data_IF_728304061382
#
_entry.id   IF_728304061382
#
_cell.length_a   1.000
_cell.length_b   1.000
_cell.length_c   1.000
_cell.angle_alpha   90.00
_cell.angle_beta   90.00
_cell.angle_gamma   90.00
#
_symmetry.space_group_name_H-M   'P 1'
#
loop_
_entity.id
_entity.type
_entity.pdbx_description
1 polymer ?
#
# COMPACT_ATOMS: atom_id res chain seq x y z
N UNK A 1 10.06 4.08 19.70
CA UNK A 1 10.21 5.44 19.97
C UNK A 1 11.34 5.17 20.92
N UNK A 2 12.32 6.47 20.93
CA UNK A 2 13.26 6.97 21.14
C UNK A 2 13.49 8.46 21.82
N UNK A 3 13.28 8.44 22.88
CA UNK A 3 13.75 9.96 23.12
C UNK A 3 15.19 10.04 23.93
N UNK A 4 15.92 10.52 23.52
CA UNK A 4 17.41 11.32 24.41
C UNK A 4 17.69 12.46 24.57
N UNK A 5 18.25 12.74 25.10
CA UNK A 5 18.54 14.49 25.83
C UNK A 5 20.22 14.39 25.41
N UNK A 6 20.97 14.80 24.52
CA UNK A 6 22.15 14.66 24.12
C UNK A 6 22.75 15.84 25.15
N UNK A 7 22.04 16.86 24.91
CA UNK A 7 22.39 17.76 25.59
C UNK A 7 21.61 19.06 26.78
N UNK A 8 21.56 19.37 27.80
CA UNK A 8 20.33 19.79 28.72
C UNK A 8 19.86 20.84 28.11
N UNK A 9 20.08 21.25 26.42
CA UNK A 9 18.85 22.20 26.02
C UNK A 9 18.57 21.66 24.62
N UNK A 10 19.08 20.00 24.22
CA UNK A 10 18.81 19.54 23.35
C UNK A 10 18.10 18.10 23.33
N UNK A 11 16.94 17.91 22.71
CA UNK A 11 15.82 16.68 23.02
C UNK A 11 15.68 16.21 21.45
N UNK A 12 15.96 15.19 21.69
CA UNK A 12 15.50 14.31 20.44
C UNK A 12 14.43 13.12 20.37
N UNK A 13 13.44 12.97 19.58
CA UNK A 13 12.57 12.01 19.85
C UNK A 13 12.81 11.26 18.54
N UNK A 14 12.86 10.18 18.45
CA UNK A 14 12.83 9.47 16.97
C UNK A 14 11.68 8.09 17.33
N UNK A 15 10.98 8.22 16.08
CA UNK A 15 9.83 7.41 15.66
C UNK A 15 10.38 6.36 14.64
N UNK A 16 10.13 5.06 14.42
CA UNK A 16 10.49 4.02 13.74
C UNK A 16 9.62 2.86 13.59
N UNK A 17 9.03 2.84 12.42
CA UNK A 17 7.91 1.44 12.43
C UNK A 17 7.95 0.90 11.04
N UNK A 18 7.89 -0.13 11.41
CA UNK A 18 7.91 -1.35 9.62
C UNK A 18 6.51 -2.09 10.24
N UNK A 19 6.17 -2.11 9.01
CA UNK A 19 4.60 -2.91 8.52
C UNK A 19 4.63 -3.55 7.91
N UNK A 20 4.27 -5.56 7.60
CA UNK A 20 4.65 -5.89 6.87
C UNK A 20 3.28 -6.47 6.48
N UNK A 21 1.96 -6.19 5.81
CA UNK A 21 0.87 -6.94 5.26
C UNK A 21 0.74 -7.68 4.03
N UNK A 22 0.46 -9.07 4.24
CA UNK A 22 -0.31 -10.59 3.60
C UNK A 22 -2.04 -10.23 3.19
N UNK A 23 -2.06 -9.83 2.36
CA UNK A 23 -3.25 -9.86 2.01
C UNK A 23 -4.30 -10.86 1.29
N UNK A 24 -3.45 -11.90 0.59
CA UNK A 24 -3.86 -12.65 -0.07
C UNK A 24 -5.21 -14.05 -0.25
N UNK A 25 -6.19 -12.90 -0.24
CA UNK A 25 -7.19 -13.47 -0.17
C UNK A 25 -7.90 -13.72 -1.67
N UNK A 26 -7.37 -14.00 -2.37
CA UNK A 26 -8.11 -14.58 -4.06
C UNK A 26 -8.68 -13.35 -4.09
N UNK A 27 -8.97 -13.28 -5.99
CA UNK A 27 -9.37 -11.90 -6.65
C UNK A 27 -10.48 -11.22 -5.66
N UNK A 28 -9.97 -10.19 -5.45
CA UNK A 28 -10.88 -9.12 -5.48
C UNK A 28 -10.89 -7.99 -6.93
N UNK A 29 -10.44 -8.68 -7.87
CA UNK A 29 -10.81 -7.63 -9.25
C UNK A 29 -12.09 -7.16 -9.68
N UNK A 30 -12.18 -6.26 -8.98
CA UNK A 30 -13.63 -5.46 -9.57
C UNK A 30 -13.99 -6.83 -10.29
N UNK A 31 -15.60 -6.77 -10.18
CA UNK A 31 -16.71 -6.92 -11.68
C UNK A 31 -16.86 -8.57 -11.45
N UNK A 32 -15.53 -9.63 -11.18
CA UNK A 32 -15.57 -10.70 -10.76
C UNK A 32 -15.72 -11.59 -9.27
N UNK A 33 -16.74 -12.18 -9.01
CA UNK A 33 -17.23 -12.55 -7.93
C UNK A 33 -15.90 -12.76 -6.72
N UNK A 34 -15.91 -12.02 -5.81
CA UNK A 34 -15.46 -12.13 -4.61
C UNK A 34 -15.95 -12.96 -3.84
N UNK A 35 -15.15 -13.82 -2.85
CA UNK A 35 -15.78 -14.46 -2.13
C UNK A 35 -17.09 -14.45 -1.50
N UNK A 36 -16.80 -13.17 -1.00
CA UNK A 36 -18.61 -12.11 -0.49
C UNK A 36 -19.41 -12.52 -1.84
N UNK A 37 -19.21 -12.34 -2.95
CA UNK A 37 -20.41 -12.57 -4.12
C UNK A 37 -20.68 -13.64 -4.30
N UNK A 38 -19.71 -14.52 -3.93
CA UNK A 38 -20.20 -16.01 -4.63
C UNK A 38 -21.00 -16.46 -3.12
N UNK A 39 -20.94 -16.09 -2.18
CA UNK A 39 -21.71 -15.96 -0.74
C UNK A 39 -23.03 -15.47 -0.97
N UNK A 40 -22.78 -14.62 -1.40
CA UNK A 40 -24.68 -13.60 -1.11
C UNK A 40 -25.06 -13.92 -2.58
N UNK A 41 -24.68 -14.45 -3.68
CA UNK A 41 -25.59 -15.11 -5.12
C UNK A 41 -26.63 -15.45 -4.52
N UNK A 42 -27.83 -15.49 -5.19
CA UNK A 42 -29.20 -16.17 -4.81
C UNK A 42 -28.95 -17.66 -4.92
N UNK A 43 -29.51 -18.17 -4.31
CA UNK A 43 -30.08 -19.57 -3.76
C UNK A 43 -30.15 -20.12 -5.16
N UNK A 44 -31.03 -19.43 -6.03
CA UNK A 44 -31.45 -19.90 -7.43
C UNK A 44 -30.51 -20.01 -8.83
N UNK A 45 -29.46 -19.38 -8.47
CA UNK A 45 -28.30 -19.10 -9.30
C UNK A 45 -26.84 -19.34 -9.03
N UNK A 46 -26.93 -19.69 -7.84
CA UNK A 46 -25.88 -20.86 -7.29
C UNK A 46 -26.56 -21.91 -6.72
N UNK A 47 -27.25 -23.08 -7.53
CA UNK A 47 -27.98 -23.85 -6.41
C UNK A 47 -26.56 -24.86 -5.68
N UNK A 48 -25.38 -24.57 -5.32
CA UNK A 48 -24.64 -25.61 -5.34
C UNK A 48 -23.33 -25.19 -4.67
N UNK A 49 -23.69 -25.08 -3.29
CA UNK A 49 -22.74 -25.61 -1.79
C UNK A 49 -23.31 -27.17 -2.05
N UNK A 50 -24.08 -27.54 -2.69
CA UNK A 50 -24.40 -29.03 -2.31
C UNK A 50 -24.12 -29.64 -3.71
N UNK A 51 -23.70 -31.22 -2.80
CA UNK A 51 -22.82 -32.04 -3.78
C UNK A 51 -24.40 -32.41 -4.73
N UNK A 52 -23.85 -32.20 -6.41
CA UNK A 52 -24.97 -32.19 -7.32
C UNK A 52 -25.13 -30.67 -7.74
N UNK A 53 -25.29 -29.50 -7.31
CA UNK A 53 -24.88 -28.42 -8.22
C UNK A 53 -24.49 -27.80 -9.46
N UNK A 54 -25.16 -26.92 -9.91
CA UNK A 54 -25.06 -26.40 -11.15
C UNK A 54 -23.56 -26.19 -11.82
N UNK A 55 -23.49 -25.78 -13.02
CA UNK A 55 -22.34 -25.67 -13.51
C UNK A 55 -21.61 -24.56 -13.31
N UNK A 56 -22.70 -23.49 -13.13
CA UNK A 56 -22.48 -21.68 -12.08
C UNK A 56 -21.89 -21.99 -10.91
N UNK A 57 -22.41 -23.06 -9.95
CA UNK A 57 -21.95 -23.03 -8.40
C UNK A 57 -20.24 -23.88 -8.61
N UNK A 58 -20.09 -24.49 -9.72
CA UNK A 58 -19.18 -25.39 -9.76
C UNK A 58 -17.63 -24.71 -10.33
N UNK A 59 -18.14 -23.59 -11.05
CA UNK A 59 -17.10 -22.56 -11.91
C UNK A 59 -16.55 -21.92 -11.04
N UNK A 60 -17.69 -21.05 -9.92
CA UNK A 60 -17.17 -20.13 -8.50
C UNK A 60 -16.46 -20.92 -7.30
N UNK A 61 -16.74 -21.89 -7.68
CA UNK A 61 -15.77 -22.88 -6.51
C UNK A 61 -14.45 -23.14 -7.12
N UNK A 62 -14.80 -23.41 -8.06
CA UNK A 62 -13.35 -23.60 -8.73
C UNK A 62 -12.36 -22.21 -9.31
N UNK A 63 -13.14 -21.14 -9.57
CA UNK A 63 -12.82 -19.91 -9.56
C UNK A 63 -11.71 -19.46 -8.42
N UNK A 64 -12.64 -19.70 -7.17
CA UNK A 64 -11.79 -19.56 -5.65
C UNK A 64 -10.82 -20.15 -5.18
N UNK A 65 -10.77 -21.14 -5.68
CA UNK A 65 -9.64 -22.60 -5.14
C UNK A 65 -8.17 -22.35 -6.41
N UNK A 66 -8.57 -21.89 -7.55
CA UNK A 66 -7.94 -22.04 -8.41
C UNK A 66 -6.71 -20.72 -8.92
N UNK A 67 -7.46 -19.12 -8.61
CA UNK A 67 -7.21 -18.35 -8.67
C UNK A 67 -6.06 -18.43 -7.75
N UNK A 68 -4.78 -17.91 -8.11
CA UNK A 68 -4.15 -17.33 -7.28
C UNK A 68 -3.79 -15.40 -7.31
N UNK A 69 -4.17 -14.92 -5.66
CA UNK A 69 -3.56 -14.08 -5.57
C UNK A 69 -2.74 -13.94 -4.61
N UNK A 70 -1.80 -13.07 -4.84
CA UNK A 70 -0.61 -12.65 -3.74
C UNK A 70 -0.94 -10.93 -3.95
N UNK A 71 -1.32 -10.43 -2.48
CA UNK A 71 -1.39 -8.97 -2.22
C UNK A 71 -0.77 -9.09 -0.78
N UNK A 72 0.92 -8.29 -1.19
CA UNK A 72 1.85 -7.59 -0.18
C UNK A 72 1.93 -7.11 -0.34
N UNK A 73 1.98 -6.06 1.17
CA UNK A 73 2.64 -5.00 1.40
C UNK A 73 3.57 -4.27 2.63
N UNK A 74 4.57 -3.38 2.03
CA UNK A 74 5.64 -3.30 3.11
C UNK A 74 5.48 -1.69 3.35
N UNK A 75 5.78 -0.83 4.45
CA UNK A 75 5.42 -0.34 5.24
C UNK A 75 6.46 0.32 6.10
N UNK A 76 7.23 1.75 5.93
CA UNK A 76 8.13 2.12 6.74
C UNK A 76 7.94 3.47 7.31
N UNK A 77 8.12 3.69 7.87
CA UNK A 77 8.11 5.36 8.52
C UNK A 77 9.12 5.77 9.36
N UNK A 78 9.71 6.23 9.17
CA UNK A 78 10.67 7.36 9.91
C UNK A 78 10.57 8.67 10.67
N UNK A 79 10.58 8.88 11.54
CA UNK A 79 10.25 10.39 12.13
C UNK A 79 11.16 10.72 13.05
N UNK A 80 11.74 12.03 13.15
CA UNK A 80 13.03 12.20 13.75
C UNK A 80 12.32 13.67 14.19
N UNK A 81 12.33 14.38 15.21
CA UNK A 81 11.79 15.38 16.12
C UNK A 81 13.13 15.97 17.06
N UNK A 82 13.68 17.25 16.09
CA UNK A 82 14.67 17.77 16.93
C UNK A 82 14.04 19.23 18.01
N UNK A 83 14.54 19.23 19.21
CA UNK A 83 13.77 20.68 19.75
C UNK A 83 14.91 20.99 20.61
N UNK A 84 15.62 22.41 20.60
CA UNK A 84 16.57 22.82 20.69
C UNK A 84 16.30 24.26 21.38
N UNK A 85 16.59 24.55 22.50
CA UNK A 85 16.72 25.71 23.01
C UNK A 85 17.73 26.66 23.08
N UNK A 86 17.69 27.66 22.07
CA UNK A 86 18.75 28.18 21.33
C UNK A 86 19.18 29.46 22.97
N UNK A 87 18.24 30.14 22.82
CA UNK A 87 18.41 31.10 24.42
C UNK A 87 16.74 30.66 24.91
N UNK A 88 16.91 31.28 26.21
CA UNK A 88 16.24 30.97 27.14
C UNK A 88 14.70 31.69 26.37
N UNK A 89 13.70 31.27 26.33
CA UNK A 89 12.54 31.39 25.80
C UNK A 89 12.63 31.65 24.41
N UNK A 90 13.54 30.49 23.64
CA UNK A 90 13.47 30.65 22.00
C UNK A 90 14.21 28.96 21.82
N UNK A 91 12.93 28.46 21.18
CA UNK A 91 12.95 27.41 21.00
C UNK A 91 13.06 27.22 19.10
N UNK A 92 13.42 26.24 18.70
CA UNK A 92 14.01 26.04 17.16
C UNK A 92 13.38 24.03 17.34
N UNK A 93 12.28 24.15 17.14
CA UNK A 93 11.84 22.16 16.86
C UNK A 93 12.10 22.32 15.13
N UNK A 94 12.61 21.24 15.21
CA UNK A 94 13.16 20.57 13.86
C UNK A 94 12.68 19.33 13.41
N UNK A 95 11.71 19.08 12.41
CA UNK A 95 10.90 17.99 12.15
C UNK A 95 11.47 16.87 10.85
N UNK A 96 12.09 15.91 10.95
CA UNK A 96 11.90 15.48 9.38
C UNK A 96 11.37 14.38 9.05
N UNK A 97 10.33 13.72 8.82
CA UNK A 97 9.75 12.60 8.26
C UNK A 97 9.67 12.00 7.14
N UNK A 98 9.74 10.70 6.97
CA UNK A 98 10.11 9.65 5.92
C UNK A 98 9.23 8.40 6.00
N UNK A 99 8.15 8.49 4.95
CA UNK A 99 7.22 7.57 4.94
C UNK A 99 7.42 6.75 3.49
N UNK A 100 7.39 5.73 3.53
CA UNK A 100 7.60 4.49 2.20
C UNK A 100 6.52 3.73 2.46
N UNK A 101 5.95 2.84 1.27
CA UNK A 101 5.27 2.31 1.16
C UNK A 101 5.07 1.98 -0.19
N UNK A 102 5.33 0.36 -0.07
CA UNK A 102 5.13 -0.26 -1.60
C UNK A 102 4.11 -1.73 -1.33
N UNK A 103 3.48 -1.75 -2.23
CA UNK A 103 2.28 -3.00 -2.32
C UNK A 103 2.62 -3.43 -3.85
N UNK A 104 2.95 -4.94 -3.43
CA UNK A 104 2.74 -6.09 -5.16
C UNK A 104 1.33 -6.95 -4.89
N UNK A 105 1.49 -6.78 -6.31
CA UNK A 105 -0.08 -7.27 -6.35
C UNK A 105 0.17 -8.22 -7.38
N UNK A 106 0.00 -9.51 -7.56
CA UNK A 106 -0.15 -10.39 -8.56
C UNK A 106 -1.32 -11.74 -8.36
N UNK A 107 -1.88 -11.57 -9.78
CA UNK A 107 -3.05 -12.57 -9.92
C UNK A 107 -3.20 -13.33 -10.99
N UNK A 108 -2.93 -14.27 -10.83
CA UNK A 108 -3.29 -15.34 -11.86
C UNK A 108 -4.22 -15.83 -11.84
N UNK A 109 -5.36 -16.15 -13.42
CA UNK A 109 -6.03 -17.12 -13.36
C UNK A 109 -5.70 -17.96 -14.32
N UNK A 110 -5.51 -19.62 -14.26
CA UNK A 110 -5.38 -20.74 -15.07
C UNK A 110 -6.74 -20.87 -16.25
N UNK A 111 -6.21 -21.30 -17.18
CA UNK A 111 -7.41 -21.84 -18.45
C UNK A 111 -8.53 -22.21 -18.68
N UNK A 112 -8.41 -23.10 -17.40
CA UNK A 112 -10.14 -23.57 -16.92
C UNK A 112 -10.73 -22.77 -16.11
N UNK A 113 -10.49 -21.40 -16.28
CA UNK A 113 -11.29 -20.79 -15.89
C UNK A 113 -12.21 -19.74 -16.90
N UNK A 114 -11.67 -19.77 -18.08
CA UNK A 114 -11.69 -18.99 -19.36
C UNK A 114 -12.69 -20.12 -19.89
N UNK A 115 -14.04 -20.20 -20.06
CA UNK A 115 -14.93 -21.60 -20.66
C UNK A 115 -14.62 -20.93 -22.64
N UNK A 116 -14.18 -19.81 -22.81
CA UNK A 116 -14.48 -19.37 -24.04
C UNK A 116 -13.22 -19.44 -24.99
N UNK A 117 -11.85 -19.12 -24.43
CA UNK A 117 -11.10 -19.12 -25.22
C UNK A 117 -9.73 -20.29 -24.58
N UNK A 118 -10.16 -20.20 -23.28
CA UNK A 118 -9.35 -21.27 -22.70
C UNK A 118 -7.70 -20.88 -22.82
N UNK A 119 -7.86 -19.28 -22.49
CA UNK A 119 -6.62 -19.00 -21.42
C UNK A 119 -6.23 -18.31 -20.17
N UNK A 120 -4.80 -18.80 -19.60
CA UNK A 120 -4.59 -18.31 -18.61
C UNK A 120 -4.23 -16.74 -18.66
N UNK A 121 -4.61 -16.01 -17.76
CA UNK A 121 -4.38 -14.65 -17.62
C UNK A 121 -3.49 -14.71 -16.07
N UNK A 122 -2.37 -13.44 -16.35
CA UNK A 122 -2.05 -12.96 -15.37
C UNK A 122 -1.91 -11.33 -15.33
N UNK A 123 -1.79 -10.62 -14.19
CA UNK A 123 -1.79 -9.33 -14.04
C UNK A 123 -0.64 -9.43 -12.82
N UNK A 124 0.26 -8.32 -13.01
CA UNK A 124 0.99 -7.70 -11.85
C UNK A 124 1.15 -6.50 -11.87
N UNK A 125 0.99 -5.99 -10.18
CA UNK A 125 0.63 -4.28 -10.16
C UNK A 125 1.77 -4.23 -8.80
N UNK A 126 2.80 -3.10 -9.33
CA UNK A 126 3.75 -2.99 -8.26
C UNK A 126 3.50 -1.54 -8.09
N UNK A 127 2.89 -0.92 -7.03
CA UNK A 127 2.93 0.75 -6.44
C UNK A 127 4.22 1.05 -5.30
N UNK A 128 4.42 2.23 -5.92
CA UNK A 128 5.70 2.42 -4.15
C UNK A 128 5.16 3.65 -4.34
N UNK A 129 5.08 4.71 -2.88
CA UNK A 129 4.83 5.86 -2.53
C UNK A 129 5.78 5.93 -1.58
N UNK A 130 6.76 7.54 -1.76
CA UNK A 130 7.54 7.86 -0.83
C UNK A 130 6.71 9.31 -0.61
N UNK A 131 7.06 9.96 1.09
CA UNK A 131 6.91 10.87 1.10
C UNK A 131 7.27 11.41 1.95
N UNK A 132 8.30 12.77 1.74
CA UNK A 132 9.20 13.16 2.23
C UNK A 132 8.38 14.73 3.27
N UNK A 133 8.51 14.69 4.76
CA UNK A 133 8.40 15.50 5.52
C UNK A 133 9.24 16.83 6.13
N UNK A 134 9.53 17.62 6.24
CA UNK A 134 9.75 18.99 6.71
C UNK A 134 9.64 19.95 7.33
N UNK A 135 9.37 19.92 9.01
CA UNK A 135 8.70 21.06 9.13
C UNK A 135 10.11 21.92 10.01
N UNK A 136 9.71 22.81 10.22
CA UNK A 136 10.89 23.79 11.10
C UNK A 136 10.57 25.17 11.47
N UNK A 137 9.76 25.17 12.83
CA UNK A 137 9.53 26.27 13.66
C UNK A 137 10.54 26.86 14.53
N UNK A 138 10.86 27.71 14.85
CA UNK A 138 10.88 28.63 15.87
C UNK A 138 9.92 29.18 16.22
N UNK A 139 9.86 29.56 17.80
CA UNK A 139 8.94 29.69 19.10
C UNK A 139 9.95 30.90 19.73
N UNK A 140 9.40 31.89 20.18
CA UNK A 140 9.63 32.86 21.09
C UNK A 140 8.99 33.63 21.96
N UNK A 141 8.68 33.38 23.55
CA UNK A 141 8.55 33.92 23.95
C UNK A 141 8.93 35.30 24.97
N UNK A 142 8.23 35.97 25.35
CA UNK A 142 8.27 36.81 25.93
C UNK A 142 7.77 37.97 26.32
N UNK A 143 7.92 38.64 27.86
CA UNK A 143 6.96 39.51 28.38
C UNK A 143 7.77 41.11 28.50
N UNK A 144 6.76 41.62 28.16
CA UNK A 144 7.18 43.10 28.46
C UNK A 144 6.83 43.91 29.37
N UNK A 145 7.56 44.02 30.27
CA UNK A 145 7.02 44.80 31.78
C UNK A 145 5.81 43.97 32.41
N UNK A 146 6.04 42.51 32.90
CA UNK A 146 5.60 41.53 33.02
C UNK A 146 3.89 41.96 33.14
N UNK A 147 3.90 42.86 32.15
CA UNK A 147 2.07 42.85 31.89
C UNK A 147 1.57 42.06 30.53
N UNK A 148 2.43 42.05 29.54
CA UNK A 148 1.90 42.18 28.07
C UNK A 148 2.90 40.77 27.72
N UNK A 149 2.12 39.68 27.78
CA UNK A 149 3.03 38.19 27.01
C UNK A 149 2.88 38.29 25.33
N UNK A 150 3.90 37.85 24.95
CA UNK A 150 4.20 37.84 23.26
C UNK A 150 4.64 36.58 23.00
N UNK A 151 4.00 35.69 22.33
CA UNK A 151 4.24 34.06 22.09
C UNK A 151 4.37 34.66 20.07
N UNK A 152 5.40 34.52 19.92
CA UNK A 152 5.97 34.85 18.49
C UNK A 152 6.20 33.28 17.63
N UNK A 153 5.71 32.36 16.37
CA UNK A 153 5.76 31.64 16.03
C UNK A 153 6.10 31.97 14.66
N UNK A 154 7.28 31.12 14.03
CA UNK A 154 7.10 31.04 12.71
C UNK A 154 7.48 29.94 12.27
N UNK A 155 6.96 29.20 10.94
CA UNK A 155 7.05 28.12 10.50
C UNK A 155 7.12 28.10 9.51
N UNK A 156 8.41 26.97 8.51
CA UNK A 156 8.64 26.24 7.51
C UNK A 156 8.27 25.25 7.30
N UNK A 157 7.40 24.95 6.25
CA UNK A 157 7.76 23.29 5.68
C UNK A 157 7.75 23.15 4.60
N UNK A 158 8.19 21.82 4.29
CA UNK A 158 8.81 21.32 2.68
C UNK A 158 7.79 20.04 2.89
N UNK A 159 7.17 19.31 1.93
CA UNK A 159 6.70 18.04 1.52
C UNK A 159 6.65 17.98 0.14
N UNK A 160 7.33 16.67 -0.22
CA UNK A 160 7.80 16.38 -1.55
C UNK A 160 7.08 14.49 -1.33
N UNK A 161 5.93 14.47 -2.47
CA UNK A 161 5.19 12.92 -2.42
C UNK A 161 6.00 12.84 -3.99
N UNK A 162 6.12 11.10 -4.15
CA UNK A 162 6.41 10.84 -5.36
C UNK A 162 6.12 9.23 -5.04
N UNK A 163 4.87 9.43 -6.11
CA UNK A 163 3.85 8.11 -6.80
C UNK A 163 4.58 7.37 -7.72
N UNK A 164 4.89 6.03 -7.65
CA UNK A 164 4.78 5.29 -9.06
C UNK A 164 4.01 3.65 -8.76
N UNK A 165 3.54 3.61 -10.09
CA UNK A 165 2.89 2.71 -10.13
C UNK A 165 3.24 1.71 -11.70
N UNK A 166 3.34 0.70 -11.62
CA UNK A 166 3.57 0.06 -12.72
C UNK A 166 2.72 -1.20 -13.08
N UNK A 167 1.78 -1.43 -13.62
CA UNK A 167 1.03 -2.47 -14.56
C UNK A 167 1.34 -3.57 -15.21
N UNK A 168 1.13 -4.43 -15.34
CA UNK A 168 1.12 -5.19 -16.33
C UNK A 168 0.20 -6.39 -16.63
N UNK A 169 -0.02 -6.81 -17.50
CA UNK A 169 -0.72 -8.05 -17.82
C UNK A 169 -0.42 -8.86 -19.01
N UNK A 170 -0.55 -10.14 -19.01
CA UNK A 170 -0.58 -10.92 -20.44
C UNK A 170 -2.04 -12.18 -19.89
N UNK A 171 -1.80 -12.44 -21.54
CA UNK A 171 -3.07 -13.58 -21.63
C UNK A 171 -1.82 -14.98 -22.43
N UNK A 172 -2.43 -15.71 -22.43
CA UNK A 172 -2.27 -17.24 -23.26
C UNK A 172 -1.06 -17.56 -22.85
N UNK A 173 -0.60 -17.82 -21.15
CA UNK A 173 1.01 -18.13 -21.00
C UNK A 173 0.88 -19.42 -21.41
N UNK A 174 2.18 -19.85 -21.29
CA UNK A 174 2.63 -21.37 -21.87
C UNK A 174 1.98 -22.50 -20.92
N UNK A 175 2.00 -22.50 -19.76
CA UNK A 175 1.21 -23.47 -18.70
C UNK A 175 1.01 -22.71 -17.50
N UNK A 176 0.24 -23.11 -16.64
CA UNK A 176 -0.47 -22.90 -15.82
C UNK A 176 0.24 -22.50 -14.82
N UNK A 177 1.44 -23.15 -14.67
CA UNK A 177 2.40 -22.90 -13.76
C UNK A 177 3.19 -21.91 -13.95
N UNK A 178 3.32 -21.19 -14.79
CA UNK A 178 4.06 -19.76 -14.91
C UNK A 178 2.98 -18.37 -14.25
N UNK A 179 2.76 -18.18 -13.09
CA UNK A 179 2.27 -17.02 -12.71
C UNK A 179 2.12 -15.51 -13.11
N UNK A 180 3.54 -15.38 -13.25
CA UNK A 180 4.03 -14.27 -13.77
C UNK A 180 4.37 -13.69 -14.92
N UNK A 181 4.16 -11.85 -15.48
CA UNK A 181 3.77 -11.58 -16.35
C UNK A 181 4.75 -11.07 -17.44
N UNK A 182 5.78 -11.26 -16.36
CA UNK A 182 7.14 -11.34 -17.14
C UNK A 182 7.94 -12.61 -17.60
N UNK A 183 7.45 -13.51 -17.46
CA UNK A 183 8.33 -14.62 -17.73
C UNK A 183 7.49 -14.85 -19.71
N UNK A 184 8.53 -15.62 -20.20
CA UNK A 184 8.46 -15.65 -21.71
C UNK A 184 7.35 -16.62 -21.84
N UNK A 185 6.95 -16.46 -23.18
CA UNK A 185 5.62 -17.18 -23.59
C UNK A 185 3.96 -16.36 -23.44
N UNK A 186 3.98 -15.49 -23.04
CA UNK A 186 2.80 -14.62 -22.75
C UNK A 186 2.53 -14.28 -24.05
N UNK A 187 0.97 -14.35 -24.58
CA UNK A 187 0.51 -13.87 -25.79
C UNK A 187 -0.14 -12.84 -25.63
N UNK A 188 -0.40 -11.67 -26.29
CA UNK A 188 -1.04 -10.73 -25.35
C UNK A 188 -0.44 -9.40 -25.83
N UNK A 189 -0.89 -7.91 -25.03
CA UNK A 189 -0.87 -6.81 -25.07
C UNK A 189 -0.19 -6.55 -24.07
N UNK A 190 1.42 -6.73 -24.17
CA UNK A 190 1.63 -6.33 -22.47
C UNK A 190 2.21 -4.91 -22.40
N UNK A 191 0.77 -3.74 -22.00
CA UNK A 191 1.00 -3.15 -21.52
C UNK A 191 1.66 -2.61 -20.38
N UNK A 192 3.00 -2.54 -20.07
CA UNK A 192 3.19 -1.61 -19.37
C UNK A 192 3.32 -0.07 -19.00
N UNK A 193 1.94 0.48 -18.38
CA UNK A 193 1.13 1.95 -17.66
C UNK A 193 2.20 2.40 -17.12
N UNK A 194 3.29 2.88 -17.16
CA UNK A 194 4.22 3.82 -16.00
C UNK A 194 3.23 5.45 -16.17
N UNK A 195 2.58 5.66 -14.77
CA UNK A 195 2.07 6.65 -14.34
C UNK A 195 2.58 7.30 -13.69
#
# INVERSE_FOLDING_TARGET
NLTAMPAKKLRMDGQFSLTYSDRSRGSNAGSNASKMESITSDPTDTPTLLPGGGEVGRMMLQQLNETSEKNQSYSARFNLVLDYEIIRNLHLKLSAGVDFNQQNQNIFKPKALDPTYHFSTSEGTIARDISLINENLLSYNFSIKNRHNFDVLLGLSFQKDQSFNNKGSGSNGPNDHVHYVGAQGWGGDNGLNNV
#
